data_IF_745155805404
#
_entry.id   IF_745155805404
#
_cell.length_a   1.000
_cell.length_b   1.000
_cell.length_c   1.000
_cell.angle_alpha   90.00
_cell.angle_beta   90.00
_cell.angle_gamma   90.00
#
_symmetry.space_group_name_H-M   'P 1'
#
loop_
_entity.id
_entity.type
_entity.pdbx_description
1 polymer ?
#
# COMPACT_ATOMS: atom_id res chain seq x y z
N UNK A 1 6.19 18.94 -26.94
CA UNK A 1 5.48 18.46 -25.76
C UNK A 1 4.55 16.92 -26.89
N UNK A 2 5.54 15.89 -26.81
CA UNK A 2 4.91 14.98 -27.86
C UNK A 2 5.25 13.09 -26.92
N UNK A 3 4.61 13.21 -25.83
CA UNK A 3 4.50 11.86 -24.95
C UNK A 3 3.55 10.74 -26.47
N UNK A 4 4.61 9.79 -26.98
CA UNK A 4 3.97 8.82 -27.76
C UNK A 4 3.79 7.62 -26.87
N UNK A 5 4.60 7.24 -25.82
CA UNK A 5 4.13 6.44 -24.98
C UNK A 5 4.25 6.91 -23.45
N UNK A 6 3.16 6.48 -22.36
CA UNK A 6 3.28 6.39 -21.02
C UNK A 6 2.68 5.30 -20.18
N UNK A 7 3.76 5.27 -19.39
CA UNK A 7 3.46 3.82 -18.61
C UNK A 7 3.40 4.48 -16.93
N UNK A 8 2.44 4.36 -16.28
CA UNK A 8 1.92 4.41 -14.93
C UNK A 8 1.89 3.66 -13.64
N UNK A 9 2.78 3.47 -13.03
CA UNK A 9 2.89 2.51 -11.65
C UNK A 9 2.43 3.35 -10.43
N UNK A 10 1.75 2.65 -9.95
CA UNK A 10 1.05 3.16 -8.33
C UNK A 10 0.15 1.93 -7.78
N UNK A 11 -0.29 2.23 -6.94
CA UNK A 11 -1.44 1.80 -5.95
C UNK A 11 -2.57 2.15 -5.63
N UNK A 12 -3.37 2.13 -5.92
CA UNK A 12 -4.96 3.43 -4.88
C UNK A 12 -5.33 2.49 -3.80
N UNK A 13 -4.79 1.51 -3.20
CA UNK A 13 -4.75 0.85 -2.18
C UNK A 13 -4.09 1.65 -0.76
N UNK A 14 -2.74 2.48 -1.67
CA UNK A 14 -1.95 2.98 -0.92
C UNK A 14 -2.56 4.43 -0.42
N UNK A 15 -1.21 5.10 -0.07
CA UNK A 15 -1.58 6.16 0.48
C UNK A 15 -1.41 7.59 -0.72
N UNK A 16 -2.81 8.22 -0.85
CA UNK A 16 -2.52 9.62 -1.50
C UNK A 16 -1.44 10.29 -1.19
N UNK A 17 -1.21 11.25 -2.22
CA UNK A 17 -0.26 12.44 -2.14
C UNK A 17 -0.40 13.61 -1.33
N UNK A 18 0.61 13.86 -0.54
CA UNK A 18 0.54 14.43 0.53
C UNK A 18 0.41 16.19 -0.05
N UNK A 19 -0.50 16.61 0.17
CA UNK A 19 -1.07 17.84 -0.52
C UNK A 19 -1.02 19.04 0.54
N UNK A 20 0.15 20.17 0.71
CA UNK A 20 0.28 21.23 1.97
C UNK A 20 -0.27 22.22 1.13
N UNK A 21 -1.45 23.18 2.32
CA UNK A 21 -2.66 24.41 1.79
C UNK A 21 -3.44 24.07 2.48
N UNK A 22 -4.18 25.58 2.47
CA UNK A 22 -5.67 25.41 3.20
C UNK A 22 -6.72 24.84 2.42
N UNK A 23 -7.52 24.80 3.49
CA UNK A 23 -9.19 23.37 2.93
C UNK A 23 -9.24 23.39 1.39
N UNK A 24 -9.22 24.85 1.28
CA UNK A 24 -9.46 25.14 -0.01
C UNK A 24 -8.94 24.70 -1.14
N UNK A 25 -8.13 23.95 -1.15
CA UNK A 25 -6.88 23.64 -1.87
C UNK A 25 -7.19 22.12 -2.46
N UNK A 26 -7.51 21.82 -1.19
CA UNK A 26 -7.95 19.97 -1.20
C UNK A 26 -9.79 19.90 -1.76
N UNK A 27 -10.30 20.49 -1.81
CA UNK A 27 -12.02 20.63 -2.89
C UNK A 27 -11.16 20.83 -4.26
N UNK A 28 -10.47 21.47 -4.64
CA UNK A 28 -10.16 21.43 -6.09
C UNK A 28 -9.69 20.34 -7.01
N UNK A 29 -9.50 18.85 -6.51
CA UNK A 29 -9.42 17.71 -6.94
C UNK A 29 -7.65 17.21 -6.85
N UNK A 30 -6.85 18.30 -6.36
CA UNK A 30 -5.51 17.57 -6.30
C UNK A 30 -4.98 16.52 -5.70
N UNK A 31 -6.13 15.99 -4.89
CA UNK A 31 -5.78 14.91 -4.10
C UNK A 31 -6.05 13.57 -5.23
N UNK A 32 -6.63 13.67 -6.68
CA UNK A 32 -7.07 12.80 -6.97
C UNK A 32 -5.98 12.64 -8.35
N UNK A 33 -4.82 11.36 -8.16
CA UNK A 33 -3.78 11.34 -8.96
C UNK A 33 -4.25 11.03 -10.48
N UNK A 34 -3.18 11.33 -11.26
CA UNK A 34 -3.53 10.82 -12.87
C UNK A 34 -3.88 9.29 -13.23
N UNK A 35 -2.98 8.47 -12.44
CA UNK A 35 -3.94 7.24 -12.27
C UNK A 35 -5.32 6.50 -11.94
N UNK A 36 -5.55 7.52 -10.72
CA UNK A 36 -7.49 7.67 -10.58
C UNK A 36 -7.96 7.86 -11.99
N UNK A 37 -7.26 9.21 -12.07
CA UNK A 37 -8.30 9.82 -13.27
C UNK A 37 -8.56 9.11 -14.59
N UNK A 38 -7.11 8.20 -14.81
CA UNK A 38 -7.57 7.22 -16.14
C UNK A 38 -8.38 6.26 -15.46
N UNK A 39 -8.20 5.56 -14.48
CA UNK A 39 -9.03 4.45 -14.04
C UNK A 39 -10.42 4.80 -14.02
N UNK A 40 -11.10 6.01 -13.67
CA UNK A 40 -12.64 6.54 -13.68
C UNK A 40 -12.70 6.60 -15.26
N UNK A 41 -12.09 6.76 -15.98
CA UNK A 41 -11.87 7.44 -17.04
C UNK A 41 -12.05 5.88 -18.20
N UNK A 42 -12.09 4.71 -17.67
CA UNK A 42 -12.32 3.36 -17.74
C UNK A 42 -10.75 2.60 -18.53
N UNK A 43 -9.79 3.29 -18.23
CA UNK A 43 -8.37 2.64 -18.16
C UNK A 43 -8.35 1.61 -17.10
N UNK A 44 -8.45 0.29 -17.29
CA UNK A 44 -8.50 -0.65 -16.19
C UNK A 44 -6.58 -0.87 -16.19
N UNK A 45 -6.23 -0.76 -14.87
CA UNK A 45 -4.92 -1.16 -14.52
C UNK A 45 -4.65 -2.60 -14.67
N UNK A 46 -3.24 -2.70 -14.39
CA UNK A 46 -3.11 -4.32 -14.22
C UNK A 46 -2.29 -4.68 -12.96
N UNK A 47 -3.04 -5.02 -12.46
CA UNK A 47 -2.51 -5.43 -11.01
C UNK A 47 -1.38 -6.95 -11.03
N UNK A 48 -0.15 -6.56 -10.33
CA UNK A 48 0.81 -7.48 -10.34
C UNK A 48 0.24 -8.73 -8.95
N UNK A 49 -0.04 -9.42 -9.13
CA UNK A 49 -0.22 -10.42 -8.26
C UNK A 49 1.14 -10.82 -7.14
N UNK A 50 1.92 -11.32 -7.60
CA UNK A 50 2.79 -12.02 -6.91
C UNK A 50 3.70 -11.00 -5.90
N UNK A 51 3.48 -11.33 -4.88
CA UNK A 51 4.60 -10.43 -3.75
C UNK A 51 5.44 -11.35 -3.76
N UNK A 52 6.73 -10.64 -3.42
CA UNK A 52 8.24 -11.59 -3.10
C UNK A 52 8.64 -11.11 -1.52
N UNK A 53 7.90 -9.73 -1.12
CA UNK A 53 8.48 -8.94 -0.02
C UNK A 53 8.61 -9.82 1.46
N UNK A 54 7.19 -10.08 1.93
CA UNK A 54 7.02 -10.31 3.26
C UNK A 54 6.45 -12.12 3.08
N UNK A 55 6.61 -12.40 4.72
CA UNK A 55 6.61 -13.97 4.95
C UNK A 55 4.32 -13.90 4.74
N UNK A 56 4.32 -15.13 4.17
CA UNK A 56 2.85 -15.59 3.71
C UNK A 56 2.11 -14.77 4.87
N UNK A 57 1.92 -14.82 6.08
CA UNK A 57 1.18 -14.73 7.07
C UNK A 57 1.46 -13.39 7.66
N UNK A 58 2.21 -12.34 6.77
CA UNK A 58 1.78 -11.14 6.94
C UNK A 58 1.27 -10.52 5.77
N UNK A 59 2.03 -11.20 4.34
CA UNK A 59 1.02 -10.73 3.08
C UNK A 59 -0.23 -11.02 3.15
N UNK A 60 -1.07 -12.11 3.84
CA UNK A 60 -2.38 -12.69 4.12
C UNK A 60 -3.29 -11.49 4.77
N UNK A 61 -3.28 -10.59 5.78
CA UNK A 61 -3.42 -9.63 6.31
C UNK A 61 -3.90 -8.64 5.47
N UNK A 62 -3.12 -8.25 4.47
CA UNK A 62 -3.14 -7.27 3.31
C UNK A 62 -3.92 -7.58 2.20
N UNK A 63 -3.80 -8.99 1.81
CA UNK A 63 -4.27 -9.16 0.96
C UNK A 63 -6.09 -9.03 1.08
N UNK A 64 -6.40 -10.05 2.27
CA UNK A 64 -7.79 -10.09 2.51
C UNK A 64 -8.45 -8.11 2.40
N UNK A 65 -7.89 -7.71 3.02
CA UNK A 65 -8.37 -5.87 3.33
C UNK A 65 -8.52 -5.69 2.30
N UNK A 66 -7.33 -5.58 1.28
CA UNK A 66 -6.92 -4.01 0.29
C UNK A 66 -7.17 -5.00 -1.10
N UNK A 67 -6.76 -6.23 -1.47
CA UNK A 67 -6.66 -7.05 -2.72
C UNK A 67 -8.08 -8.49 -3.48
N UNK A 68 -8.71 -8.14 -1.96
CA UNK A 68 -10.11 -9.12 -2.28
C UNK A 68 -9.42 -10.78 -2.23
N UNK A 69 -7.71 -10.91 -1.93
CA UNK A 69 -7.08 -12.08 -1.84
C UNK A 69 -6.88 -12.35 -3.44
N UNK A 70 -6.26 -11.59 -3.66
CA UNK A 70 -6.04 -11.75 -5.16
C UNK A 70 -4.29 -11.62 -4.99
N UNK A 71 -3.41 -11.34 -4.41
CA UNK A 71 -2.32 -11.87 -4.54
C UNK A 71 -1.83 -13.08 -4.05
N UNK A 72 -0.97 -13.40 -4.38
CA UNK A 72 -0.14 -14.47 -4.25
C UNK A 72 1.34 -14.87 -3.57
N UNK A 73 1.71 -15.45 -3.39
CA UNK A 73 3.31 -15.36 -2.36
C UNK A 73 4.62 -16.52 -3.64
N UNK A 74 5.30 -15.46 -3.61
CA UNK A 74 6.35 -15.90 -4.59
C UNK A 74 7.50 -16.35 -3.61
N UNK A 75 7.10 -16.31 -1.96
CA UNK A 75 7.94 -16.93 -1.35
C UNK A 75 7.53 -17.93 -0.47
N UNK A 76 8.00 -18.61 0.11
CA UNK A 76 7.68 -19.80 1.38
C UNK A 76 7.53 -18.82 2.80
N UNK A 77 7.31 -19.62 3.67
CA UNK A 77 7.54 -19.55 5.02
C UNK A 77 9.06 -19.31 5.24
N UNK A 78 9.67 -20.37 5.01
CA UNK A 78 11.38 -20.42 5.34
C UNK A 78 11.82 -19.29 4.80
N UNK A 79 11.47 -19.05 3.53
CA UNK A 79 12.01 -17.71 2.64
C UNK A 79 12.32 -16.42 3.97
N UNK A 80 11.73 -16.16 4.75
CA UNK A 80 11.18 -15.52 5.19
C UNK A 80 11.10 -15.59 6.85
N UNK A 81 11.85 -16.60 7.66
CA UNK A 81 11.32 -17.07 8.90
C UNK A 81 11.91 -15.91 9.96
N UNK A 82 11.61 -15.70 11.22
CA UNK A 82 11.62 -15.20 12.06
C UNK A 82 12.96 -14.64 12.80
N UNK A 83 12.99 -13.78 12.62
CA UNK A 83 13.93 -13.35 13.21
C UNK A 83 15.17 -14.24 14.73
N UNK A 84 14.06 -14.34 15.56
CA UNK A 84 14.16 -15.45 16.34
C UNK A 84 13.25 -16.25 16.98
N UNK A 85 13.71 -17.64 17.10
CA UNK A 85 13.10 -18.68 16.74
C UNK A 85 11.65 -18.67 17.64
N UNK A 86 12.13 -17.90 19.00
CA UNK A 86 10.74 -18.06 19.62
C UNK A 86 9.96 -16.98 19.21
N UNK A 87 10.11 -16.11 18.92
CA UNK A 87 8.86 -14.96 18.04
C UNK A 87 8.03 -15.43 17.52
N UNK A 88 6.70 -15.41 17.47
CA UNK A 88 5.78 -15.36 16.22
C UNK A 88 6.33 -14.44 15.42
N UNK A 89 5.83 -14.74 13.84
CA UNK A 89 6.11 -14.12 12.53
C UNK A 89 5.63 -12.91 12.55
N UNK A 90 4.52 -12.65 13.50
CA UNK A 90 3.70 -11.01 13.94
C UNK A 90 2.98 -10.87 15.15
N UNK A 91 3.46 -9.78 15.77
CA UNK A 91 2.90 -10.06 17.28
C UNK A 91 2.84 -8.21 17.21
N UNK A 92 1.35 -8.05 18.21
CA UNK A 92 0.82 -6.28 18.66
C UNK A 92 1.73 -6.86 20.04
N UNK A 93 1.99 -5.83 20.46
CA UNK A 93 2.88 -5.70 21.75
C UNK A 93 1.84 -4.14 22.07
N UNK A 94 1.33 -4.49 22.55
CA UNK A 94 0.41 -3.48 23.93
C UNK A 94 1.29 -2.63 24.82
N UNK A 95 1.75 -1.43 24.35
CA UNK A 95 2.15 -0.36 25.73
C UNK A 95 1.58 0.60 26.11
N UNK A 96 1.28 0.76 27.31
CA UNK A 96 0.75 1.69 28.09
C UNK A 96 1.79 3.05 28.07
N UNK A 97 1.65 3.90 27.28
CA UNK A 97 1.89 5.47 27.83
C UNK A 97 0.97 6.44 26.79
N UNK A 98 1.49 7.59 27.53
CA UNK A 98 0.92 8.45 27.16
C UNK A 98 2.08 9.63 25.67
N UNK A 99 1.32 10.01 24.70
CA UNK A 99 1.93 10.57 23.47
C UNK A 99 2.16 11.43 24.12
N UNK A 100 3.41 12.16 23.89
CA UNK A 100 4.33 13.52 24.18
C UNK A 100 4.33 14.67 22.99
N UNK A 101 3.49 15.66 23.27
CA UNK A 101 3.85 16.62 22.45
C UNK A 101 4.38 17.61 22.74
N UNK A 102 6.18 18.02 21.61
CA UNK A 102 6.90 18.92 21.80
C UNK A 102 6.83 20.35 21.22
N UNK A 103 6.28 20.99 22.52
CA UNK A 103 5.82 22.29 22.12
C UNK A 103 7.36 23.04 21.47
#
# INVERSE_FOLDING_TARGET
>A
FQCEKLVLVGDPKQLPPTIQGSESVHDKGLEQTLFDRLCLMGHKPVLLRTQYRCHPAISAIANELFYEGKLIDGVSEEDRSPLLDWLPTLCFYSVNGVEQVSF
#
